data_IF_131334161363
#
_entry.id   IF_131334161363
#
_cell.length_a   1.000
_cell.length_b   1.000
_cell.length_c   1.000
_cell.angle_alpha   90.00
_cell.angle_beta   90.00
_cell.angle_gamma   90.00
#
_symmetry.space_group_name_H-M   'P 1'
#
loop_
_entity.id
_entity.type
_entity.pdbx_description
1 polymer ?
#
# COMPACT_ATOMS: atom_id res chain seq x y z
N UNK A 1 29.44 -82.78 -40.57
CA UNK A 1 29.12 -81.31 -40.17
C UNK A 1 29.61 -80.62 -39.39
N UNK A 2 30.18 -79.73 -39.68
CA UNK A 2 30.43 -78.39 -39.13
C UNK A 2 32.04 -78.76 -38.62
N UNK A 3 32.89 -77.86 -39.88
CA UNK A 3 33.81 -76.75 -39.57
C UNK A 3 34.22 -76.27 -37.65
N UNK A 4 34.87 -75.17 -37.87
CA UNK A 4 36.33 -75.46 -37.62
C UNK A 4 36.74 -74.81 -36.60
N UNK A 5 38.35 -75.22 -35.52
CA UNK A 5 39.35 -74.40 -36.17
C UNK A 5 39.54 -73.16 -35.66
N UNK A 6 39.82 -72.28 -35.25
CA UNK A 6 41.48 -72.76 -34.41
C UNK A 6 41.58 -71.10 -34.20
N UNK A 7 42.86 -71.17 -32.88
CA UNK A 7 43.53 -69.70 -32.78
C UNK A 7 43.03 -68.87 -31.68
N UNK A 8 43.33 -68.56 -30.50
CA UNK A 8 44.53 -68.23 -29.83
C UNK A 8 44.26 -66.94 -29.47
N UNK A 9 44.47 -66.48 -28.12
CA UNK A 9 45.32 -65.67 -27.28
C UNK A 9 44.46 -64.44 -26.91
N UNK A 10 44.75 -64.14 -25.56
CA UNK A 10 45.05 -63.08 -25.04
C UNK A 10 43.48 -61.78 -24.67
N UNK A 11 43.51 -61.72 -23.10
CA UNK A 11 42.67 -60.23 -23.30
C UNK A 11 42.84 -60.34 -21.56
N UNK A 12 42.84 -59.71 -20.79
CA UNK A 12 43.08 -59.16 -19.97
C UNK A 12 42.22 -57.53 -20.06
N UNK A 13 40.58 -57.58 -19.00
CA UNK A 13 40.01 -56.53 -18.70
C UNK A 13 38.82 -56.79 -17.83
N UNK A 14 39.35 -55.93 -16.87
CA UNK A 14 38.90 -55.37 -15.16
C UNK A 14 37.79 -55.48 -14.86
N UNK A 15 37.30 -56.12 -13.91
CA UNK A 15 35.86 -55.73 -12.95
C UNK A 15 35.95 -54.41 -13.07
N UNK A 16 35.02 -53.46 -13.63
CA UNK A 16 34.76 -51.85 -13.36
C UNK A 16 33.36 -52.61 -12.21
N UNK A 17 33.68 -52.13 -11.18
CA UNK A 17 32.39 -52.53 -9.98
C UNK A 17 31.92 -50.54 -10.66
N UNK A 18 30.38 -50.69 -11.04
CA UNK A 18 29.31 -49.91 -11.66
C UNK A 18 29.37 -49.49 -9.41
N UNK A 19 29.15 -48.06 -9.35
CA UNK A 19 28.98 -47.94 -8.02
C UNK A 19 27.42 -46.85 -8.78
N UNK A 20 26.70 -47.62 -7.79
CA UNK A 20 25.30 -47.23 -8.45
C UNK A 20 25.45 -45.70 -6.87
N UNK A 21 25.22 -44.61 -8.23
CA UNK A 21 25.29 -43.65 -6.77
C UNK A 21 23.49 -43.27 -6.89
N UNK A 22 23.01 -43.89 -5.88
CA UNK A 22 21.62 -43.56 -5.46
C UNK A 22 21.63 -41.74 -5.13
N UNK A 23 20.82 -41.00 -6.12
CA UNK A 23 20.62 -39.58 -5.20
C UNK A 23 19.68 -39.31 -4.23
N UNK A 24 20.45 -39.23 -3.19
CA UNK A 24 19.37 -38.80 -1.96
C UNK A 24 18.68 -37.31 -2.53
N UNK A 25 17.40 -37.27 -2.34
CA UNK A 25 16.34 -36.41 -2.51
C UNK A 25 16.34 -35.35 -1.92
N UNK A 26 17.00 -34.44 -2.45
CA UNK A 26 17.02 -33.32 -1.52
C UNK A 26 15.25 -32.73 -1.41
N UNK A 27 14.96 -32.99 -0.29
CA UNK A 27 13.50 -32.42 0.33
C UNK A 27 13.75 -30.98 0.38
N UNK A 28 13.74 -30.24 -0.61
CA UNK A 28 13.76 -28.72 -0.26
C UNK A 28 12.09 -28.44 0.48
N UNK A 29 12.01 -28.78 1.68
CA UNK A 29 11.17 -28.27 2.29
C UNK A 29 10.84 -26.03 1.83
N UNK A 30 10.44 -26.28 0.84
CA UNK A 30 9.89 -24.69 0.51
C UNK A 30 8.74 -24.28 1.70
N UNK A 31 9.97 -23.77 2.72
CA UNK A 31 9.03 -22.86 4.07
C UNK A 31 8.63 -22.16 2.75
N UNK A 32 6.98 -22.46 3.37
CA UNK A 32 6.31 -21.16 3.09
C UNK A 32 6.43 -19.73 3.28
N UNK A 33 7.70 -19.27 3.38
CA UNK A 33 7.99 -18.22 4.05
C UNK A 33 6.35 -16.63 3.07
N UNK A 34 5.59 -16.40 3.70
CA UNK A 34 4.87 -15.79 3.81
C UNK A 34 5.36 -14.23 3.54
N UNK A 35 5.72 -13.81 2.02
CA UNK A 35 6.71 -12.76 1.65
C UNK A 35 6.05 -11.44 2.53
N UNK A 36 7.15 -11.29 3.49
CA UNK A 36 7.14 -10.29 4.36
C UNK A 36 6.76 -9.11 3.53
N UNK A 37 5.24 -8.68 2.83
CA UNK A 37 5.28 -7.48 2.07
C UNK A 37 5.25 -6.08 3.40
N UNK A 38 5.64 -5.42 2.91
CA UNK A 38 5.50 -3.79 4.28
C UNK A 38 4.08 -3.58 4.15
N UNK A 39 3.56 -3.33 5.28
CA UNK A 39 2.40 -2.49 5.62
C UNK A 39 2.00 -0.77 5.64
N UNK A 40 0.70 -0.68 5.02
CA UNK A 40 0.43 0.16 5.07
C UNK A 40 -0.62 1.16 5.94
N UNK A 41 -0.04 2.71 6.30
CA UNK A 41 -0.57 3.30 7.63
C UNK A 41 -1.54 4.15 7.01
N UNK A 42 -2.91 4.93 6.58
CA UNK A 42 -3.36 5.46 5.87
C UNK A 42 -4.53 6.30 6.52
N UNK A 43 -3.48 7.37 6.74
CA UNK A 43 -4.05 8.73 7.59
C UNK A 43 -5.34 9.44 7.06
N UNK A 44 -6.34 9.45 7.77
CA UNK A 44 -7.07 10.47 7.12
C UNK A 44 -6.92 12.11 8.00
N UNK A 45 -5.36 12.31 8.31
CA UNK A 45 -4.98 13.66 8.16
C UNK A 45 -5.49 14.23 9.68
N UNK A 46 -5.06 15.35 9.92
CA UNK A 46 -5.45 16.18 11.95
C UNK A 46 -4.84 14.42 12.86
N UNK A 47 -3.74 13.61 12.57
CA UNK A 47 -3.82 12.89 13.41
C UNK A 47 -3.38 13.55 14.89
N UNK A 48 -3.68 12.76 16.13
CA UNK A 48 -3.30 13.26 17.71
C UNK A 48 -1.66 13.07 17.27
N UNK A 49 -0.73 14.38 17.25
CA UNK A 49 0.39 14.41 17.92
C UNK A 49 0.43 15.30 19.47
N UNK A 50 -0.46 15.07 20.14
CA UNK A 50 -0.04 15.81 21.35
C UNK A 50 -0.55 14.41 22.56
N UNK A 51 -1.69 13.69 22.39
CA UNK A 51 -1.96 13.59 23.35
C UNK A 51 -1.78 11.52 23.98
N UNK A 52 -2.75 10.68 23.59
CA UNK A 52 -2.09 9.28 23.47
C UNK A 52 -1.31 8.95 21.83
N UNK A 53 -1.37 9.33 20.53
CA UNK A 53 -1.10 9.33 19.68
C UNK A 53 -0.96 8.39 19.19
N UNK A 54 -1.90 7.45 19.16
CA UNK A 54 -2.33 6.32 18.93
C UNK A 54 -2.00 5.58 18.09
N UNK A 55 -1.93 6.48 16.32
CA UNK A 55 -1.83 6.09 15.42
C UNK A 55 -0.72 6.22 15.16
N UNK A 56 0.02 7.27 15.57
CA UNK A 56 1.86 7.28 15.17
C UNK A 56 2.60 6.19 16.15
N UNK A 57 2.22 5.85 17.21
CA UNK A 57 2.46 4.74 18.13
C UNK A 57 2.36 3.49 17.45
N UNK A 58 1.13 3.18 16.50
CA UNK A 58 1.05 2.20 16.10
C UNK A 58 1.71 1.51 14.87
N UNK A 59 2.05 3.61 13.91
CA UNK A 59 2.94 3.34 13.03
C UNK A 59 4.45 2.54 13.57
N UNK A 60 4.73 3.15 14.46
CA UNK A 60 6.18 2.95 15.26
C UNK A 60 6.41 1.60 15.17
N UNK A 61 5.57 1.44 16.14
CA UNK A 61 5.27 -0.42 16.10
C UNK A 61 5.20 -1.07 15.11
N UNK A 62 4.76 -1.34 14.36
CA UNK A 62 4.56 -1.94 12.73
C UNK A 62 5.67 -1.12 12.15
N UNK A 63 6.62 -0.55 12.31
CA UNK A 63 7.57 -0.62 11.73
C UNK A 63 8.98 -1.18 12.35
N UNK A 64 8.63 -1.95 13.71
CA UNK A 64 9.58 -2.74 14.00
C UNK A 64 9.66 -2.19 15.83
N UNK A 65 9.55 -0.79 16.14
CA UNK A 65 9.67 0.05 17.64
C UNK A 65 11.05 0.56 17.81
N UNK A 66 11.20 1.02 19.15
CA UNK A 66 11.63 1.76 19.03
C UNK A 66 13.47 1.78 18.11
N UNK A 67 14.13 0.98 17.82
CA UNK A 67 15.29 0.72 16.72
C UNK A 67 14.65 0.91 15.30
N UNK A 68 13.61 1.03 14.93
CA UNK A 68 13.69 1.15 13.83
C UNK A 68 14.05 1.87 13.20
N UNK A 69 14.60 2.51 11.74
CA UNK A 69 14.55 3.37 10.75
C UNK A 69 13.77 3.98 10.38
N UNK A 70 13.35 4.87 11.24
CA UNK A 70 12.62 5.97 10.58
C UNK A 70 12.49 6.87 9.66
N UNK A 71 11.92 7.20 8.59
CA UNK A 71 12.28 8.51 7.42
C UNK A 71 11.09 9.24 7.34
N UNK A 72 10.94 10.02 7.59
CA UNK A 72 10.25 11.20 7.61
C UNK A 72 10.30 12.26 6.46
N UNK A 73 9.20 12.06 5.06
CA UNK A 73 9.13 12.60 3.77
C UNK A 73 7.93 14.03 4.12
N UNK A 74 8.66 15.41 3.99
CA UNK A 74 7.77 16.61 4.40
C UNK A 74 7.47 17.15 2.89
N UNK A 75 7.78 16.73 1.78
CA UNK A 75 7.66 17.33 0.08
C UNK A 75 6.03 18.01 0.03
N UNK A 76 5.39 17.32 0.51
CA UNK A 76 4.03 17.99 0.68
C UNK A 76 3.88 19.28 1.03
N UNK A 77 4.70 19.22 2.09
CA UNK A 77 4.64 20.84 3.25
C UNK A 77 5.11 22.07 2.21
N UNK A 78 4.09 23.29 2.64
CA UNK A 78 4.64 24.16 2.28
C UNK A 78 6.31 24.78 3.47
N UNK A 79 6.00 24.15 4.53
CA UNK A 79 6.55 24.42 5.91
C UNK A 79 7.47 23.18 6.37
N UNK A 80 8.34 22.44 5.39
CA UNK A 80 8.94 21.69 5.68
C UNK A 80 9.44 21.42 6.97
N UNK A 81 10.43 22.24 7.57
CA UNK A 81 11.00 21.96 8.69
C UNK A 81 10.10 22.54 10.10
N UNK A 82 9.23 23.16 9.80
CA UNK A 82 7.94 23.24 11.06
C UNK A 82 7.23 21.52 11.15
N UNK A 83 6.73 21.41 9.81
CA UNK A 83 6.35 20.16 9.82
C UNK A 83 7.32 18.84 10.45
N UNK A 84 8.47 18.78 10.32
CA UNK A 84 9.49 17.61 10.45
C UNK A 84 10.16 18.21 11.89
N UNK A 85 10.16 19.34 12.50
CA UNK A 85 10.24 19.66 13.91
C UNK A 85 8.98 19.11 14.66
N UNK A 86 7.64 19.13 14.17
CA UNK A 86 6.52 18.41 15.26
C UNK A 86 6.65 16.76 14.66
N UNK A 87 7.29 16.36 14.03
CA UNK A 87 6.67 14.88 14.14
C UNK A 87 8.34 14.12 14.32
N UNK A 88 9.42 14.95 14.51
CA UNK A 88 10.74 14.57 15.12
C UNK A 88 10.31 14.91 16.74
N UNK A 89 9.63 15.08 17.30
CA UNK A 89 9.36 15.79 18.53
C UNK A 89 8.09 14.55 19.02
N UNK A 90 7.44 14.28 18.18
CA UNK A 90 6.49 13.47 18.48
C UNK A 90 6.95 11.87 18.48
N UNK A 91 7.88 11.51 17.57
CA UNK A 91 8.21 10.07 17.46
C UNK A 91 9.48 9.87 18.70
N UNK A 92 10.15 10.70 19.08
CA UNK A 92 11.37 11.33 19.83
C UNK A 92 10.53 10.39 21.17
N UNK A 93 9.40 11.16 21.91
CA UNK A 93 8.16 11.30 22.80
C UNK A 93 8.02 9.45 23.03
N UNK A 94 7.69 8.95 21.56
CA UNK A 94 7.21 7.48 21.26
C UNK A 94 8.08 6.73 22.05
N UNK A 95 9.78 7.19 21.59
CA UNK A 95 10.58 6.22 21.98
C UNK A 95 11.57 5.58 20.74
N UNK A 96 11.09 6.27 19.42
CA UNK A 96 11.97 6.15 18.08
C UNK A 96 13.58 6.64 18.45
N UNK A 97 14.35 5.73 18.21
CA UNK A 97 15.84 5.81 18.54
C UNK A 97 16.70 6.58 16.73
N UNK A 98 16.11 6.04 15.82
CA UNK A 98 16.64 6.54 14.61
C UNK A 98 15.49 7.08 13.48
N UNK A 99 14.87 8.06 14.36
CA UNK A 99 14.32 9.22 13.38
C UNK A 99 14.67 10.13 12.54
N UNK A 100 14.79 10.21 11.01
CA UNK A 100 15.56 11.17 10.54
C UNK A 100 14.60 11.65 9.13
N UNK A 101 14.63 13.42 8.98
CA UNK A 101 13.93 13.62 7.98
C UNK A 101 14.85 13.24 6.43
N UNK A 102 13.63 12.50 5.13
CA UNK A 102 14.26 12.49 4.25
C UNK A 102 14.72 13.70 3.34
N UNK A 103 15.82 14.14 2.91
CA UNK A 103 16.31 15.17 2.34
C UNK A 103 15.66 15.58 0.70
N UNK A 104 14.25 15.15 0.47
CA UNK A 104 14.00 15.85 -1.20
C UNK A 104 12.35 16.14 -0.32
N UNK A 105 13.05 17.90 -1.10
CA UNK A 105 11.54 18.44 -1.86
C UNK A 105 11.69 18.49 -3.03
N UNK A 106 12.40 18.47 -3.91
CA UNK A 106 12.17 18.49 -5.71
C UNK A 106 12.25 17.44 -6.55
N UNK A 107 12.90 17.40 -7.34
CA UNK A 107 12.79 15.97 -8.44
C UNK A 107 14.17 15.44 -8.43
N UNK A 108 15.10 16.67 -8.02
CA UNK A 108 16.41 16.62 -8.63
C UNK A 108 17.12 15.97 -6.71
N UNK A 109 16.52 16.04 -5.95
CA UNK A 109 16.89 15.56 -5.03
C UNK A 109 16.75 14.42 -4.49
N UNK A 110 15.09 13.85 -5.21
CA UNK A 110 14.36 12.27 -5.26
C UNK A 110 15.22 11.59 -5.78
N UNK A 111 16.60 11.58 -6.85
CA UNK A 111 17.55 11.40 -7.50
C UNK A 111 18.84 11.40 -6.99
N UNK A 112 18.92 11.65 -5.41
CA UNK A 112 20.35 11.76 -5.10
C UNK A 112 20.62 10.48 -4.25
N UNK A 113 21.87 9.48 -4.51
CA UNK A 113 21.69 8.16 -3.77
C UNK A 113 21.60 8.45 -2.34
N UNK A 114 22.24 9.49 -1.49
CA UNK A 114 22.01 9.00 -0.28
C UNK A 114 20.81 9.04 0.33
N UNK A 115 19.20 9.75 -0.66
CA UNK A 115 18.29 9.52 -0.22
C UNK A 115 17.21 8.73 -0.93
N UNK A 116 18.18 8.30 -2.08
CA UNK A 116 17.86 6.69 -2.42
C UNK A 116 17.85 5.36 -1.30
N UNK A 117 19.12 5.56 -0.78
CA UNK A 117 19.61 4.86 0.43
C UNK A 117 18.67 4.64 1.69
N UNK A 118 18.80 5.92 1.80
CA UNK A 118 18.16 6.52 3.17
C UNK A 118 16.85 5.56 2.85
N UNK A 119 15.78 6.03 2.18
CA UNK A 119 14.66 5.11 1.89
C UNK A 119 14.48 3.58 1.35
N UNK A 120 16.03 2.79 0.84
CA UNK A 120 15.55 1.43 0.91
C UNK A 120 16.39 0.74 1.90
N UNK A 121 16.43 1.46 2.65
CA UNK A 121 16.93 1.24 4.26
C UNK A 121 16.11 0.72 5.23
N UNK A 122 15.10 2.17 4.75
CA UNK A 122 14.11 2.27 5.72
C UNK A 122 13.17 1.15 6.12
N UNK A 123 12.94 1.25 7.82
CA UNK A 123 11.70 -0.12 8.30
C UNK A 123 10.22 0.94 8.17
N UNK A 124 10.42 1.89 8.87
CA UNK A 124 9.08 2.96 8.56
C UNK A 124 9.80 4.28 7.51
N UNK A 125 8.74 4.26 6.21
CA UNK A 125 8.66 5.52 5.88
C UNK A 125 7.25 6.27 6.06
N UNK A 126 7.46 7.79 6.32
CA UNK A 126 5.92 8.41 7.11
C UNK A 126 5.95 9.67 6.17
N UNK A 127 5.11 9.56 5.02
CA UNK A 127 5.07 10.70 4.49
C UNK A 127 3.70 12.16 4.89
N UNK A 128 4.24 12.87 5.14
CA UNK A 128 3.52 14.07 5.98
C UNK A 128 2.58 14.73 5.01
N UNK A 129 1.35 15.05 5.56
CA UNK A 129 0.73 16.64 5.01
C UNK A 129 1.03 17.50 4.10
N UNK A 130 0.28 18.48 3.48
CA UNK A 130 0.28 19.38 2.47
C UNK A 130 -0.54 19.38 1.25
N UNK A 131 0.53 19.19 0.31
CA UNK A 131 -0.05 19.39 -1.52
C UNK A 131 0.22 18.09 -2.06
N UNK A 132 -0.54 16.84 -2.46
CA UNK A 132 -0.28 16.03 -2.94
C UNK A 132 0.57 16.12 -4.05
N UNK A 133 -0.46 17.21 -5.27
CA UNK A 133 0.48 17.48 -6.35
C UNK A 133 2.04 17.95 -6.31
N UNK A 134 2.07 18.94 -5.43
CA UNK A 134 3.37 18.94 -4.84
C UNK A 134 4.35 17.84 -4.71
N UNK A 135 4.23 17.05 -3.54
CA UNK A 135 4.75 15.74 -3.32
C UNK A 135 5.02 15.08 -4.50
N UNK A 136 4.01 14.95 -5.35
CA UNK A 136 4.14 13.78 -6.97
C UNK A 136 4.97 14.39 -7.79
N UNK A 137 5.19 16.21 -7.50
CA UNK A 137 5.87 16.93 -8.84
C UNK A 137 7.37 16.03 -8.15
N UNK A 138 7.58 16.11 -7.15
CA UNK A 138 9.14 15.68 -6.59
C UNK A 138 9.24 14.53 -6.78
N UNK A 139 8.37 13.31 -6.43
CA UNK A 139 8.78 11.73 -6.43
C UNK A 139 8.28 10.75 -7.86
N UNK A 140 7.16 10.93 -8.36
CA UNK A 140 7.01 10.76 -9.50
C UNK A 140 8.07 10.32 -9.80
N UNK A 141 8.13 8.79 -10.49
CA UNK A 141 9.05 8.07 -11.20
C UNK A 141 10.06 7.99 -11.34
N UNK A 142 10.81 8.45 -9.90
CA UNK A 142 12.28 9.22 -9.45
C UNK A 142 12.77 7.45 -8.88
N UNK A 143 14.32 7.66 -8.54
CA UNK A 143 14.80 6.39 -8.08
C UNK A 143 14.34 6.73 -6.43
N UNK A 144 13.93 7.57 -5.92
CA UNK A 144 13.53 7.57 -4.38
C UNK A 144 12.20 6.94 -4.24
N UNK A 145 11.16 7.22 -5.17
CA UNK A 145 9.83 6.27 -5.32
C UNK A 145 10.22 4.96 -5.33
N UNK A 146 11.48 4.71 -6.54
CA UNK A 146 11.45 3.06 -7.33
C UNK A 146 12.14 2.16 -5.21
N UNK A 147 12.71 3.11 -4.83
CA UNK A 147 13.46 2.75 -3.35
C UNK A 147 12.16 2.47 -2.31
N UNK A 148 11.36 2.97 -2.33
CA UNK A 148 10.34 2.82 -1.28
C UNK A 148 9.38 1.69 -1.69
N UNK A 149 9.23 1.60 -3.24
CA UNK A 149 8.47 0.02 -3.63
C UNK A 149 9.32 -0.67 -3.16
N UNK A 150 10.45 -1.06 -3.27
CA UNK A 150 11.49 -2.44 -3.23
C UNK A 150 12.01 -2.57 -1.46
N UNK A 151 11.71 -1.33 -0.72
CA UNK A 151 11.53 -1.49 0.60
C UNK A 151 10.22 -2.05 1.00
N UNK A 152 9.05 -1.96 0.76
CA UNK A 152 8.03 -1.84 0.88
C UNK A 152 7.75 -3.61 0.43
N UNK A 153 7.95 -3.77 -0.75
CA UNK A 153 7.98 -5.16 -1.14
C UNK A 153 9.09 -6.29 -0.80
N UNK A 154 10.10 -5.92 -0.93
CA UNK A 154 11.38 -6.86 -0.27
C UNK A 154 11.42 -7.03 1.13
N UNK A 155 11.77 -5.58 1.72
CA UNK A 155 11.76 -5.52 3.14
C UNK A 155 11.08 -5.54 3.93
N UNK A 156 9.49 -5.30 3.70
CA UNK A 156 8.19 -5.26 4.73
C UNK A 156 8.44 -4.10 5.20
N UNK A 157 8.71 -3.06 4.80
CA UNK A 157 9.15 -1.56 5.55
C UNK A 157 7.54 -1.28 5.57
N UNK A 158 7.03 -0.32 6.87
CA UNK A 158 5.91 0.28 6.73
C UNK A 158 5.79 1.46 6.01
N UNK A 159 4.70 1.78 5.35
CA UNK A 159 4.30 3.00 4.68
C UNK A 159 3.33 3.71 5.65
N UNK A 160 3.62 4.75 6.40
CA UNK A 160 2.24 6.01 6.10
C UNK A 160 2.53 6.77 5.26
N UNK A 161 1.03 7.53 5.62
CA UNK A 161 0.45 8.61 5.03
C UNK A 161 -0.25 9.53 5.60
N UNK A 162 -0.27 11.01 5.75
CA UNK A 162 -1.60 10.95 6.52
C UNK A 162 -1.68 12.73 5.27
N UNK A 163 -3.29 12.92 5.42
CA UNK A 163 -3.97 13.90 4.77
C UNK A 163 -3.01 14.34 2.82
N UNK A 164 -2.50 14.89 2.61
CA UNK A 164 -1.92 14.42 1.27
C UNK A 164 -0.92 13.24 1.16
N UNK A 165 -0.40 12.65 1.67
CA UNK A 165 0.71 11.41 1.96
C UNK A 165 -0.59 10.50 2.03
N UNK A 166 -1.81 9.97 2.11
CA UNK A 166 -2.41 9.60 1.98
C UNK A 166 -2.61 9.44 0.70
N UNK A 167 -3.13 10.19 -0.12
CA UNK A 167 -3.79 10.04 -0.70
C UNK A 167 -3.33 9.97 -2.18
N UNK A 168 -1.97 10.39 -2.21
CA UNK A 168 -1.33 9.65 -3.08
C UNK A 168 -0.61 7.79 -2.79
N UNK A 169 -1.30 7.09 -1.81
CA UNK A 169 -1.23 5.86 -1.57
C UNK A 169 -2.03 4.88 -2.84
N UNK A 170 -2.84 5.74 -3.51
CA UNK A 170 -3.59 5.30 -4.92
C UNK A 170 -3.32 5.21 -5.60
N UNK A 171 -3.27 4.70 -6.69
CA UNK A 171 -3.21 5.10 -8.03
C UNK A 171 -3.42 6.13 -8.96
N UNK A 172 -4.69 5.93 -8.71
CA UNK A 172 -5.67 7.06 -8.90
C UNK A 172 -5.84 7.85 -8.08
N UNK A 173 -5.13 8.92 -8.06
CA UNK A 173 -5.18 9.87 -6.82
C UNK A 173 -6.27 11.09 -7.04
N UNK A 174 -7.02 11.38 -5.92
CA UNK A 174 -7.62 12.55 -6.24
C UNK A 174 -6.90 13.72 -5.96
N UNK A 175 -6.55 14.44 -6.66
CA UNK A 175 -5.99 15.57 -6.79
C UNK A 175 -6.55 17.27 -6.40
N UNK A 176 -7.46 17.07 -7.15
CA UNK A 176 -8.53 18.45 -6.88
C UNK A 176 -9.93 17.91 -7.11
N UNK A 177 -11.13 18.89 -6.27
CA UNK A 177 -12.27 18.87 -6.25
C UNK A 177 -12.65 19.50 -5.28
N UNK A 178 -13.50 20.32 -5.45
CA UNK A 178 -14.84 20.79 -4.30
C UNK A 178 -15.45 19.56 -3.84
N UNK A 179 -15.88 19.42 -2.45
CA UNK A 179 -16.99 18.97 -2.37
C UNK A 179 -18.60 19.60 -2.82
N UNK A 180 -19.22 18.81 -3.48
CA UNK A 180 -20.90 19.29 -4.07
C UNK A 180 -21.72 18.96 -2.77
N UNK A 181 -23.01 19.24 -3.07
CA UNK A 181 -24.28 19.28 -2.34
C UNK A 181 -24.57 17.69 -3.00
N UNK A 182 -24.67 17.62 -3.87
CA UNK A 182 -24.33 16.10 -4.59
C UNK A 182 -23.42 15.49 -5.95
N UNK A 183 -23.16 14.26 -5.84
CA UNK A 183 -22.33 13.92 -7.17
C UNK A 183 -22.73 14.25 -8.28
N UNK A 184 -21.50 14.93 -8.74
CA UNK A 184 -22.14 16.13 -10.22
C UNK A 184 -20.34 15.26 -11.21
N UNK A 185 -20.81 15.22 -12.50
CA UNK A 185 -20.23 14.70 -13.38
C UNK A 185 -18.56 15.70 -13.60
N UNK A 186 -17.52 15.14 -13.51
CA UNK A 186 -16.68 15.77 -14.06
C UNK A 186 -16.28 17.29 -13.16
N UNK A 187 -16.21 16.97 -12.04
CA UNK A 187 -16.55 18.02 -10.67
C UNK A 187 -15.18 17.59 -10.21
N UNK A 188 -14.44 16.30 -9.66
CA UNK A 188 -12.82 15.78 -10.15
C UNK A 188 -12.10 15.64 -10.67
N UNK A 189 -10.46 15.96 -10.34
CA UNK A 189 -9.70 15.77 -11.30
C UNK A 189 -8.55 14.78 -10.43
N UNK A 190 -8.48 13.86 -10.89
CA UNK A 190 -7.80 12.55 -10.47
C UNK A 190 -6.47 12.25 -11.42
N UNK A 191 -5.16 12.23 -10.53
CA UNK A 191 -4.11 12.38 -11.32
C UNK A 191 -3.61 10.44 -10.65
N UNK A 192 -2.00 10.56 -11.19
CA UNK A 192 -1.37 9.30 -10.80
C UNK A 192 -0.70 9.35 -9.79
N UNK A 193 -0.58 8.35 -8.14
CA UNK A 193 0.05 8.78 -7.09
C UNK A 193 1.04 7.58 -7.26
N UNK A 194 1.45 7.19 -5.74
CA UNK A 194 2.33 6.16 -6.18
C UNK A 194 1.90 5.01 -6.50
N UNK A 195 0.94 4.24 -6.12
CA UNK A 195 0.56 2.99 -6.00
C UNK A 195 0.45 1.49 -5.80
N UNK A 196 0.70 1.86 -4.11
CA UNK A 196 0.64 0.91 -3.17
C UNK A 196 -0.88 0.50 -2.75
N UNK A 197 -1.98 1.33 -2.96
CA UNK A 197 -2.97 0.60 -3.35
C UNK A 197 -3.10 1.19 -4.59
N UNK A 198 -3.33 0.29 -5.46
CA UNK A 198 -3.83 0.64 -6.98
C UNK A 198 -5.77 -0.17 -7.07
N UNK A 199 -6.18 -0.18 -6.17
CA UNK A 199 -7.23 -0.91 -6.11
C UNK A 199 -8.39 0.03 -5.72
N UNK A 200 -7.93 1.20 -5.19
CA UNK A 200 -8.85 2.00 -4.77
C UNK A 200 -8.44 3.49 -4.61
N UNK A 201 -9.04 4.17 -4.89
CA UNK A 201 -9.21 5.90 -4.42
C UNK A 201 -9.08 6.48 -3.16
N UNK A 202 -8.40 6.62 -2.49
CA UNK A 202 -8.10 7.50 -0.67
C UNK A 202 -8.98 8.66 -1.01
N UNK A 203 -9.60 8.88 0.08
CA UNK A 203 -9.95 10.71 0.06
C UNK A 203 -9.87 10.68 1.79
N UNK A 204 -9.10 11.76 2.08
CA UNK A 204 -9.30 12.02 3.27
C UNK A 204 -9.85 13.59 4.25
N UNK A 205 -9.57 13.48 5.41
CA UNK A 205 -10.36 14.89 5.92
C UNK A 205 -12.12 14.51 5.84
N UNK A 206 -12.28 13.04 5.94
CA UNK A 206 -13.31 13.18 4.60
C UNK A 206 -14.81 13.38 5.42
N UNK A 207 -15.44 12.46 6.70
CA UNK A 207 -16.50 13.71 7.13
C UNK A 207 -16.34 14.98 7.82
N UNK A 208 -15.06 15.29 7.81
CA UNK A 208 -14.99 16.31 8.51
C UNK A 208 -15.02 17.81 7.33
N UNK A 209 -14.88 17.62 5.48
CA UNK A 209 -15.22 18.19 4.78
C UNK A 209 -16.12 17.88 4.07
N UNK A 210 -16.89 16.71 4.22
CA UNK A 210 -18.49 16.19 3.46
C UNK A 210 -18.18 15.64 2.18
N UNK A 211 -16.86 14.85 2.11
CA UNK A 211 -16.23 14.40 0.67
C UNK A 211 -16.43 13.57 0.34
N UNK A 212 -17.91 13.04 0.87
CA UNK A 212 -18.49 12.11 0.22
C UNK A 212 -19.38 12.20 -1.21
N UNK A 213 -19.56 13.38 -1.35
CA UNK A 213 -20.00 13.47 -3.07
C UNK A 213 -18.76 13.14 -4.04
N UNK A 214 -17.73 13.96 -3.61
CA UNK A 214 -16.48 14.17 -4.52
C UNK A 214 -15.62 12.75 -4.90
N UNK A 215 -16.16 11.58 -3.73
CA UNK A 215 -15.12 10.67 -3.80
C UNK A 215 -16.41 9.99 -4.37
N UNK A 216 -17.94 9.87 -4.23
CA UNK A 216 -18.74 9.23 -5.21
C UNK A 216 -18.55 9.64 -6.78
N UNK A 217 -18.40 10.94 -6.95
CA UNK A 217 -17.83 11.44 -8.53
C UNK A 217 -16.89 10.72 -8.96
N UNK A 218 -15.93 11.05 -8.45
CA UNK A 218 -14.24 9.93 -8.74
C UNK A 218 -14.98 8.40 -9.04
N UNK A 219 -15.62 7.43 -8.24
CA UNK A 219 -15.91 6.41 -8.70
C UNK A 219 -17.12 6.11 -9.85
N UNK A 220 -17.77 7.34 -10.10
CA UNK A 220 -18.73 7.21 -11.32
C UNK A 220 -17.99 6.80 -12.55
N UNK A 221 -16.85 7.59 -12.33
CA UNK A 221 -15.30 7.71 -13.32
C UNK A 221 -14.70 6.31 -13.29
N UNK A 222 -14.88 5.68 -12.14
CA UNK A 222 -13.92 5.06 -12.06
C UNK A 222 -14.32 3.36 -11.30
N UNK A 223 -15.53 3.36 -11.97
CA UNK A 223 -16.60 1.97 -11.04
C UNK A 223 -15.52 0.38 -10.41
N UNK A 224 -14.36 0.87 -11.24
CA UNK A 224 -13.60 -0.53 -11.45
C UNK A 224 -12.71 -0.12 -10.06
N UNK A 225 -12.97 0.88 -9.43
CA UNK A 225 -11.99 1.33 -7.79
C UNK A 225 -12.96 1.01 -6.89
N UNK A 226 -12.55 0.69 -5.56
CA UNK A 226 -12.61 0.68 -4.20
C UNK A 226 -12.92 2.20 -4.13
N UNK A 227 -13.75 3.16 -3.25
CA UNK A 227 -13.54 4.64 -2.63
C UNK A 227 -13.29 4.30 -1.21
N UNK A 228 -12.01 4.90 -0.23
CA UNK A 228 -12.22 4.40 0.80
C UNK A 228 -11.72 6.13 1.44
N UNK A 229 -13.08 6.99 1.83
CA UNK A 229 -12.97 7.92 3.08
C UNK A 229 -12.34 7.81 4.13
N UNK A 230 -11.35 8.32 4.96
CA UNK A 230 -11.09 8.38 5.99
C UNK A 230 -11.21 9.86 6.48
N UNK A 231 -11.42 9.64 7.95
CA UNK A 231 -11.86 10.82 9.01
C UNK A 231 -10.73 11.36 9.57
N UNK A 232 -10.53 12.46 10.03
CA UNK A 232 -9.29 12.78 10.61
C UNK A 232 -9.42 12.21 12.13
N UNK A 233 -8.04 12.54 12.20
CA UNK A 233 -7.28 11.53 13.47
C UNK A 233 -8.05 9.95 13.21
N UNK A 234 -7.96 9.27 12.18
CA UNK A 234 -8.06 7.99 11.81
C UNK A 234 -7.46 7.15 10.69
N UNK A 235 -6.88 6.05 10.47
CA UNK A 235 -5.91 5.49 9.98
C UNK A 235 -6.41 4.31 9.83
N UNK A 236 -6.49 3.83 8.60
CA UNK A 236 -6.85 2.63 7.94
C UNK A 236 -5.66 1.80 7.52
N UNK A 237 -5.30 0.75 8.34
CA UNK A 237 -4.28 0.04 8.57
C UNK A 237 -4.47 -1.61 7.39
N UNK A 238 -3.39 -1.84 6.47
CA UNK A 238 -3.45 -2.86 5.88
C UNK A 238 -2.41 -3.92 6.11
N UNK A 239 -2.37 -5.07 6.39
CA UNK A 239 -1.77 -5.71 5.94
C UNK A 239 -1.43 -6.96 5.10
N UNK A 240 -0.62 -6.83 3.65
CA UNK A 240 -1.35 -7.48 2.62
C UNK A 240 -1.89 -8.95 2.78
N UNK A 241 -3.24 -8.98 1.96
CA UNK A 241 -3.40 -10.40 1.74
C UNK A 241 -3.72 -10.74 3.52
N UNK A 242 -3.67 -10.43 4.04
CA UNK A 242 -4.02 -10.50 5.77
C UNK A 242 -5.07 -9.56 6.70
N UNK A 243 -4.71 -8.90 6.60
CA UNK A 243 -5.53 -8.03 7.31
C UNK A 243 -6.07 -6.85 7.03
N UNK A 244 -7.16 -5.81 7.63
CA UNK A 244 -7.58 -4.54 6.92
C UNK A 244 -8.13 -4.31 8.55
N UNK A 245 -7.50 -3.08 9.34
CA UNK A 245 -7.29 -2.49 10.73
C UNK A 245 -8.05 -1.18 10.01
N UNK A 246 -9.08 -0.74 11.26
CA UNK A 246 -9.31 0.69 11.37
C UNK A 246 -8.81 1.37 13.24
N UNK A 247 -8.25 2.34 13.17
CA UNK A 247 -7.34 3.11 14.16
C UNK A 247 -7.63 4.82 14.36
N UNK A 248 -7.74 4.86 15.70
CA UNK A 248 -7.99 6.30 15.84
C UNK A 248 -9.22 7.04 16.51
N UNK A 249 -10.10 7.72 16.05
CA UNK A 249 -11.12 8.10 16.93
C UNK A 249 -12.59 8.45 15.92
N UNK A 250 -12.59 8.09 14.45
CA UNK A 250 -13.29 8.46 13.57
C UNK A 250 -13.65 6.88 12.72
N UNK A 251 -14.12 7.35 11.69
CA UNK A 251 -14.42 5.57 10.83
C UNK A 251 -13.56 5.94 9.78
N UNK A 252 -13.93 4.89 9.13
CA UNK A 252 -13.21 4.31 7.90
C UNK A 252 -14.31 4.04 6.54
N UNK A 253 -14.59 4.51 5.71
CA UNK A 253 -16.33 4.92 4.59
C UNK A 253 -15.44 4.04 3.42
N UNK A 254 -15.80 2.76 3.15
CA UNK A 254 -15.73 2.12 2.07
C UNK A 254 -16.93 1.54 1.07
N UNK A 255 -16.66 2.60 0.04
CA UNK A 255 -17.60 2.68 -1.38
C UNK A 255 -17.11 1.60 -2.24
N UNK A 256 -18.06 0.67 -2.40
CA UNK A 256 -18.06 -0.40 -3.62
C UNK A 256 -18.96 0.25 -5.16
N UNK A 257 -18.21 0.48 -5.99
CA UNK A 257 -19.29 0.81 -7.07
C UNK A 257 -19.11 -0.34 -8.16
N UNK A 258 -18.21 -1.48 -7.78
CA UNK A 258 -18.27 -2.25 -9.07
C UNK A 258 -19.63 -3.20 -9.31
N UNK A 259 -20.48 -3.07 -8.12
CA UNK A 259 -21.96 -3.29 -8.80
C UNK A 259 -22.98 -2.44 -9.19
N UNK A 260 -22.57 -0.74 -9.27
CA UNK A 260 -23.40 0.52 -9.60
C UNK A 260 -24.31 0.41 -11.10
N UNK A 261 -24.98 1.25 -11.04
CA UNK A 261 -25.31 1.56 -12.50
C UNK A 261 -25.69 2.93 -12.07
N UNK A 262 -25.54 3.71 -13.50
CA UNK A 262 -25.14 5.09 -13.20
C UNK A 262 -25.33 5.75 -14.65
N UNK A 263 -25.35 7.22 -14.67
CA UNK A 263 -25.70 7.58 -15.61
C UNK A 263 -25.26 8.59 -15.89
N UNK A 264 -23.50 8.14 -16.32
CA UNK A 264 -22.28 8.83 -16.10
C UNK A 264 -22.06 9.36 -17.45
N UNK A 265 -22.30 8.09 -18.50
CA UNK A 265 -21.64 7.78 -19.83
C UNK A 265 -22.82 8.95 -20.59
N UNK A 266 -23.93 9.17 -20.20
CA UNK A 266 -25.61 9.92 -20.28
C UNK A 266 -25.37 11.06 -20.15
N UNK A 267 -24.73 11.70 -18.80
CA UNK A 267 -24.73 13.08 -18.22
C UNK A 267 -23.69 13.72 -18.64
N UNK A 268 -23.83 15.25 -19.13
CA UNK A 268 -23.30 16.49 -19.48
C UNK A 268 -22.31 16.61 -17.74
N UNK A 269 -20.92 17.37 -18.29
CA UNK A 269 -20.23 18.29 -17.04
C UNK A 269 -21.26 19.32 -16.60
N UNK A 270 -21.09 18.88 -14.90
CA UNK A 270 -22.04 19.25 -13.74
C UNK A 270 -23.36 18.65 -13.55
N UNK A 271 -24.05 18.01 -14.45
CA UNK A 271 -25.10 16.92 -14.16
C UNK A 271 -24.81 16.40 -12.86
N UNK A 272 -25.86 16.18 -12.10
CA UNK A 272 -26.62 15.19 -11.38
C UNK A 272 -26.30 13.84 -11.66
N UNK A 273 -25.37 13.05 -10.90
CA UNK A 273 -25.39 11.31 -11.38
C UNK A 273 -26.20 10.80 -10.63
N UNK A 274 -27.19 9.66 -11.06
CA UNK A 274 -27.90 8.88 -10.94
C UNK A 274 -26.38 7.53 -10.01
N UNK A 275 -26.95 6.83 -9.26
CA UNK A 275 -25.68 5.72 -8.57
C UNK A 275 -26.71 5.02 -7.71
N UNK A 276 -27.20 4.09 -8.80
CA UNK A 276 -27.77 2.77 -7.79
C UNK A 276 -27.01 1.60 -7.86
N UNK A 277 -27.12 0.92 -6.51
CA UNK A 277 -26.41 -0.29 -6.33
C UNK A 277 -25.29 -0.47 -5.56
N UNK A 278 -24.96 1.12 -4.98
CA UNK A 278 -23.53 1.20 -4.45
C UNK A 278 -23.76 0.51 -3.65
N UNK A 279 -22.19 -0.20 -2.77
CA UNK A 279 -22.66 -0.88 -1.62
C UNK A 279 -21.43 0.22 -0.23
N UNK A 280 -21.97 0.72 0.67
CA UNK A 280 -21.33 1.20 1.65
C UNK A 280 -20.98 0.96 3.04
N UNK A 281 -19.87 0.51 3.37
CA UNK A 281 -19.46 -0.01 4.39
C UNK A 281 -18.65 1.07 5.44
N UNK A 282 -19.59 1.33 6.35
CA UNK A 282 -18.63 2.17 7.68
C UNK A 282 -18.12 1.60 9.13
N UNK A 283 -16.65 1.56 8.69
CA UNK A 283 -15.77 0.86 9.82
C UNK A 283 -15.13 1.64 10.69
N UNK A 284 -16.00 1.73 12.28
CA UNK A 284 -15.38 2.90 13.26
C UNK A 284 -13.75 2.22 13.79
N UNK A 285 -13.23 3.11 14.04
CA UNK A 285 -11.78 3.15 15.08
C UNK A 285 -11.92 1.93 15.73
N UNK A 286 -11.25 0.61 15.70
CA UNK A 286 -11.25 -0.60 16.80
C UNK A 286 -11.68 -1.79 16.00
N UNK A 287 -12.06 -1.32 14.44
CA UNK A 287 -12.65 -2.55 13.97
C UNK A 287 -11.33 -3.15 13.29
N UNK A 288 -11.26 -4.57 13.25
CA UNK A 288 -10.22 -5.19 12.35
C UNK A 288 -10.69 -6.52 12.19
N UNK A 289 -10.50 -7.44 10.57
CA UNK A 289 -10.70 -7.32 9.70
C UNK A 289 -9.91 -8.86 9.85
N UNK A 290 -9.68 -10.03 9.64
CA UNK A 290 -8.78 -11.00 9.57
C UNK A 290 -9.36 -11.59 8.02
N UNK A 291 -8.53 -11.83 6.70
CA UNK A 291 -8.73 -12.09 5.83
C UNK A 291 -8.18 -13.91 5.92
N UNK A 292 -9.05 -14.62 5.67
CA UNK A 292 -9.08 -16.07 5.73
C UNK A 292 -8.22 -16.67 4.62
N UNK A 293 -7.54 -17.01 4.47
CA UNK A 293 -6.46 -18.08 3.51
C UNK A 293 -7.23 -18.68 2.79
N UNK A 294 -8.15 -18.30 1.18
CA UNK A 294 -8.89 -18.94 1.01
C UNK A 294 -9.26 -20.72 0.77
N UNK A 295 -10.19 -20.82 1.82
CA UNK A 295 -10.88 -22.32 1.48
C UNK A 295 -11.11 -22.53 0.57
N UNK A 296 -10.43 -23.24 -0.54
CA UNK A 296 -11.37 -23.95 -2.25
C UNK A 296 -12.57 -24.03 -2.12
N UNK A 297 -13.45 -24.14 -1.10
CA UNK A 297 -14.94 -24.47 -1.25
C UNK A 297 -15.63 -23.55 -0.45
N UNK A 298 -16.22 -22.08 -1.16
CA UNK A 298 -17.94 -21.87 -0.71
C UNK A 298 -18.49 -20.50 -1.37
N UNK A 299 -19.41 -20.64 -1.18
CA UNK A 299 -20.44 -19.03 -1.35
C UNK A 299 -19.88 -17.69 -1.34
N UNK A 300 -20.37 -17.16 -2.85
CA UNK A 300 -20.19 -15.91 -3.23
C UNK A 300 -19.78 -15.20 -1.58
N UNK A 301 -19.05 -14.83 -1.50
CA UNK A 301 -18.21 -13.26 -0.50
C UNK A 301 -19.26 -12.66 -0.54
N UNK A 302 -19.90 -12.54 0.75
CA UNK A 302 -20.68 -11.04 1.14
C UNK A 302 -19.98 -9.75 0.41
N UNK A 303 -21.16 -8.91 -0.16
CA UNK A 303 -19.89 -7.76 -1.17
C UNK A 303 -19.24 -7.12 0.02
N UNK A 304 -19.05 -7.68 1.18
CA UNK A 304 -18.30 -6.56 1.75
C UNK A 304 -16.86 -7.61 1.79
N UNK A 305 -16.67 -8.30 2.33
CA UNK A 305 -15.77 -9.65 2.44
C UNK A 305 -14.78 -9.34 1.00
N UNK A 306 -15.59 -9.74 -0.09
CA UNK A 306 -15.37 -9.04 -1.38
C UNK A 306 -14.12 -7.99 -1.36
N UNK A 307 -15.26 -7.03 -1.18
CA UNK A 307 -13.92 -5.33 -0.48
C UNK A 307 -13.53 -5.24 -0.20
N UNK A 308 -12.82 -6.51 0.86
CA UNK A 308 -11.71 -6.32 1.97
C UNK A 308 -10.71 -6.86 1.17
N UNK A 309 -11.46 -7.63 0.76
CA UNK A 309 -10.03 -8.77 -0.29
C UNK A 309 -9.27 -7.85 -1.19
N UNK A 310 -9.95 -7.72 -2.24
CA UNK A 310 -9.89 -6.52 -2.92
C UNK A 310 -8.57 -5.07 -2.59
N UNK A 311 -9.35 -4.37 -1.59
CA UNK A 311 -8.78 -3.42 -0.78
C UNK A 311 -7.17 -3.84 -0.09
N UNK A 312 -7.23 -4.51 0.28
CA UNK A 312 -5.69 -5.65 1.17
C UNK A 312 -4.71 -6.04 -0.29
N UNK A 313 -5.43 -6.04 -0.93
CA UNK A 313 -4.55 -6.60 -2.33
C UNK A 313 -3.09 -5.01 -2.73
N UNK A 314 -1.86 -5.56 -2.54
CA UNK A 314 -1.36 -4.66 -2.80
C UNK A 314 -0.83 -4.57 -4.62
N UNK A 315 -0.22 -3.47 -5.09
CA UNK A 315 0.12 -3.48 -6.43
C UNK A 315 1.34 -4.12 -6.48
N UNK A 316 1.77 -4.81 -8.02
CA UNK A 316 3.03 -4.72 -8.58
C UNK A 316 4.17 -3.97 -8.04
N UNK A 317 5.25 -4.15 -7.47
CA UNK A 317 6.34 -3.32 -7.59
C UNK A 317 6.52 -2.74 -8.72
N UNK A 318 7.00 -1.68 -8.25
CA UNK A 318 7.15 -0.52 -9.47
C UNK A 318 8.67 -0.07 -9.72
N UNK A 319 9.55 -0.47 -10.29
CA UNK A 319 10.73 -0.37 -10.56
C UNK A 319 11.72 -0.60 -10.49
#
# INVERSE_FOLDING_TARGET
>A
MTHLHRRQLLGLMGRISLLACTPLPLTVSAQNQKANLGRLVIIGGAEDRKQDRIILRKFLELSGGPNAKIRVITAASGVPDMVWASYQAVFQDLGALNCEVVPMLTRADASKPDVVSMLAEADGIFITGGDQNRLMQAIWESPAAQAMHRAFHLNGTCIAGTSAGAAVMSRHMLAEGAPTPSPEKDTVLMDIGLSFMPNAIVDQHFSQRHRLSRLLSALAQRPDLLGVGIDEDTALIIEPNQSVEVVGRGAVTLVDPRRMRSNFDKAEEGDKLEMLGLQLHLLPAGSRYVLANTPKNRKPAVPFWDALSVLAKTGAMRG
#
